data_IF_899971427463
#
_entry.id   IF_899971427463
#
_cell.length_a   1.000
_cell.length_b   1.000
_cell.length_c   1.000
_cell.angle_alpha   90.00
_cell.angle_beta   90.00
_cell.angle_gamma   90.00
#
_symmetry.space_group_name_H-M   'P 1'
#
loop_
_entity.id
_entity.type
_entity.pdbx_description
1 polymer ?
#
# COMPACT_ATOMS: atom_id res chain seq x y z
N UNK A 1 -4.00 4.39 -19.64
CA UNK A 1 -2.99 4.24 -18.48
C UNK A 1 -2.30 5.52 -18.06
N UNK A 2 -1.92 6.38 -16.92
CA UNK A 2 -0.89 6.71 -16.83
C UNK A 2 -0.16 5.62 -15.91
N UNK A 3 1.08 5.12 -16.46
CA UNK A 3 2.28 4.39 -15.94
C UNK A 3 2.55 5.78 -14.81
N UNK A 4 2.66 5.47 -13.44
CA UNK A 4 3.42 6.87 -12.94
C UNK A 4 4.65 6.16 -13.26
N UNK A 5 5.44 6.38 -13.74
CA UNK A 5 7.35 5.80 -13.83
C UNK A 5 7.86 6.17 -12.82
N UNK A 6 8.19 4.97 -11.88
CA UNK A 6 8.78 5.85 -10.57
C UNK A 6 10.07 6.53 -10.97
N UNK A 7 10.61 7.73 -10.41
CA UNK A 7 11.87 8.13 -11.12
C UNK A 7 13.08 7.07 -10.86
N UNK A 8 13.65 6.94 -11.81
CA UNK A 8 15.19 6.27 -11.90
C UNK A 8 16.03 6.56 -10.59
N UNK A 9 16.39 5.88 -9.73
CA UNK A 9 17.12 6.10 -8.30
C UNK A 9 17.73 4.78 -8.65
N UNK A 10 19.20 5.53 -8.22
CA UNK A 10 19.97 4.72 -8.01
C UNK A 10 19.78 3.41 -6.47
N UNK A 11 20.47 2.17 -6.56
CA UNK A 11 21.07 1.66 -5.48
C UNK A 11 20.96 2.44 -4.23
N UNK A 12 21.70 3.08 -4.20
CA UNK A 12 22.42 3.76 -2.99
C UNK A 12 21.46 5.12 -2.43
N UNK A 13 20.87 5.69 -3.30
CA UNK A 13 19.37 6.71 -2.96
C UNK A 13 18.16 5.89 -2.69
N UNK A 14 17.79 4.76 -3.15
CA UNK A 14 16.77 4.03 -2.58
C UNK A 14 17.46 3.58 -1.10
N UNK A 15 18.40 3.23 -0.67
CA UNK A 15 19.10 2.51 0.82
C UNK A 15 18.47 4.02 1.66
N UNK A 16 18.68 5.36 1.25
CA UNK A 16 19.39 6.49 1.95
C UNK A 16 17.82 6.21 2.35
N UNK A 17 17.22 6.69 1.05
CA UNK A 17 15.10 6.61 1.37
C UNK A 17 14.62 6.26 1.92
N UNK A 18 14.87 4.48 1.73
CA UNK A 18 14.32 3.60 3.00
C UNK A 18 14.35 3.57 4.05
N UNK A 19 15.68 3.99 4.37
CA UNK A 19 16.26 4.46 5.66
C UNK A 19 15.52 5.35 6.28
N UNK A 20 15.49 6.68 5.68
CA UNK A 20 14.47 7.72 6.08
C UNK A 20 13.25 7.99 6.30
N UNK A 21 12.49 6.72 5.39
CA UNK A 21 11.15 6.10 5.01
C UNK A 21 10.79 5.52 6.78
N UNK A 22 11.53 4.53 7.01
CA UNK A 22 11.95 3.88 8.07
C UNK A 22 12.14 5.07 9.70
N UNK A 23 12.70 6.00 9.73
CA UNK A 23 12.83 6.57 10.84
C UNK A 23 11.43 7.48 10.83
N UNK A 24 10.69 8.07 9.83
CA UNK A 24 9.35 8.76 9.84
C UNK A 24 8.57 8.23 10.17
N UNK A 25 8.28 6.35 9.68
CA UNK A 25 7.53 5.52 10.27
C UNK A 25 7.42 5.20 12.09
N UNK A 26 8.86 5.46 11.98
CA UNK A 26 9.08 5.11 13.74
C UNK A 26 8.64 6.04 14.29
N UNK A 27 8.68 7.37 14.14
CA UNK A 27 8.82 8.68 14.81
C UNK A 27 6.95 8.70 14.52
N UNK A 28 5.87 8.14 13.62
CA UNK A 28 4.71 7.93 13.65
C UNK A 28 4.40 8.70 12.37
N UNK A 29 5.39 9.61 11.79
CA UNK A 29 5.20 10.26 10.33
C UNK A 29 4.55 9.25 9.56
N UNK A 30 3.42 8.70 9.34
CA UNK A 30 3.10 7.88 8.23
C UNK A 30 3.26 8.14 6.77
N UNK A 31 2.64 9.31 6.65
CA UNK A 31 2.27 9.73 5.65
C UNK A 31 3.72 10.28 5.07
N UNK A 32 4.58 10.55 5.61
CA UNK A 32 6.01 11.02 5.19
C UNK A 32 6.74 9.93 4.77
N UNK A 33 6.17 8.18 5.61
CA UNK A 33 6.96 7.23 5.06
C UNK A 33 6.03 6.55 4.48
N UNK A 34 4.88 6.57 3.98
CA UNK A 34 4.29 6.22 2.41
C UNK A 34 4.45 7.27 1.30
N UNK A 35 4.79 8.28 1.07
CA UNK A 35 5.40 9.32 0.04
C UNK A 35 6.95 8.46 0.06
N UNK A 36 7.52 7.91 0.54
CA UNK A 36 9.27 7.63 0.24
C UNK A 36 8.88 6.11 -0.25
N UNK A 37 7.90 5.11 0.89
CA UNK A 37 8.03 3.93 0.24
C UNK A 37 7.21 3.39 -1.02
N UNK A 38 6.43 4.01 -1.49
CA UNK A 38 5.83 3.97 -2.78
C UNK A 38 6.48 4.85 -4.11
N UNK A 39 7.25 5.68 -3.79
CA UNK A 39 8.15 6.13 -4.16
C UNK A 39 9.88 5.12 -4.74
N UNK A 40 10.21 4.55 -3.76
CA UNK A 40 11.14 3.42 -3.72
C UNK A 40 10.58 2.29 -4.12
N UNK A 41 9.80 2.35 -4.01
CA UNK A 41 9.42 0.62 -4.30
C UNK A 41 9.84 -0.13 -2.79
N UNK A 42 9.68 0.03 -2.12
CA UNK A 42 10.32 -0.54 -0.79
C UNK A 42 9.09 -1.43 -0.02
N UNK A 43 9.21 -2.77 -0.60
CA UNK A 43 8.43 -3.79 -0.25
C UNK A 43 7.96 -4.10 1.44
N UNK A 44 9.02 -4.16 2.10
CA UNK A 44 9.00 -4.44 3.86
C UNK A 44 8.00 -2.77 4.35
N UNK A 45 8.59 -1.99 4.11
CA UNK A 45 8.04 -0.75 4.16
C UNK A 45 6.79 -0.13 4.14
N UNK A 46 6.13 -0.75 2.42
CA UNK A 46 4.95 -1.43 2.22
C UNK A 46 3.84 -2.23 2.99
N UNK A 47 4.49 -3.15 3.03
CA UNK A 47 3.55 -4.33 3.86
C UNK A 47 3.50 -3.64 5.21
N UNK A 48 4.47 -3.36 5.77
CA UNK A 48 4.16 -2.40 7.51
C UNK A 48 2.75 -1.54 7.24
N UNK A 49 3.24 -0.57 6.47
CA UNK A 49 1.96 0.70 6.32
C UNK A 49 0.79 -0.28 5.77
N UNK A 50 0.65 -1.57 5.19
CA UNK A 50 -0.72 -2.16 4.67
C UNK A 50 -1.23 -2.57 6.66
N UNK A 51 -0.56 -3.14 7.19
CA UNK A 51 -0.36 -3.80 8.26
C UNK A 51 -1.03 -2.55 9.27
N UNK A 52 -0.61 -1.41 9.16
CA UNK A 52 -1.02 -0.16 10.19
C UNK A 52 -2.21 0.16 9.58
N UNK A 53 -2.49 0.62 7.97
CA UNK A 53 -3.88 0.76 7.65
C UNK A 53 -4.70 -0.17 7.97
N UNK A 54 -4.63 -1.38 8.02
CA UNK A 54 -6.15 -2.47 8.15
C UNK A 54 -5.95 -2.51 9.87
N UNK A 55 -4.91 -2.16 10.74
CA UNK A 55 -5.26 -2.05 12.18
C UNK A 55 -6.37 -0.44 12.23
N UNK A 56 -5.97 0.15 11.80
CA UNK A 56 -6.97 1.18 11.95
C UNK A 56 -8.33 1.12 10.72
N UNK A 57 -8.72 0.46 10.50
CA UNK A 57 -9.64 -0.16 9.53
C UNK A 57 -9.57 0.36 8.37
N UNK A 58 -8.05 0.96 7.92
CA UNK A 58 -8.66 1.50 6.17
C UNK A 58 -8.17 0.66 5.09
N UNK A 59 -9.27 -0.57 4.64
CA UNK A 59 -9.13 -1.54 4.15
C UNK A 59 -8.72 -1.51 2.65
N UNK A 60 -8.94 -0.32 1.91
CA UNK A 60 -8.60 -0.10 0.96
C UNK A 60 -7.09 0.31 0.66
N UNK A 61 -6.49 1.61 1.37
CA UNK A 61 -5.22 1.81 1.98
C UNK A 61 -4.76 0.46 1.78
N UNK A 62 -4.98 -0.04 3.14
CA UNK A 62 -4.43 -1.42 3.42
C UNK A 62 -4.15 -2.48 1.94
N UNK A 63 -5.10 -2.49 1.07
CA UNK A 63 -4.76 -3.42 0.02
C UNK A 63 -4.02 -2.86 -0.88
N UNK A 64 -4.02 -1.04 -1.22
CA UNK A 64 -3.14 -0.32 -2.13
C UNK A 64 -1.56 -0.60 -1.60
N UNK A 65 -1.26 -0.58 -0.44
CA UNK A 65 -0.08 -1.19 -0.05
C UNK A 65 0.26 -2.80 -0.51
N UNK A 66 -0.25 -3.64 0.03
CA UNK A 66 0.26 -4.94 -0.61
C UNK A 66 -0.14 -5.68 -1.87
N UNK A 67 -0.77 -5.02 -2.70
CA UNK A 67 -0.44 -4.76 -4.12
C UNK A 67 0.66 -3.75 -4.88
N UNK A 68 1.31 -3.18 -3.74
CA UNK A 68 2.49 -2.21 -4.50
C UNK A 68 3.68 -2.80 -4.16
N UNK A 69 3.34 -4.03 -2.62
CA UNK A 69 4.47 -4.52 -2.50
C UNK A 69 4.48 -6.04 -3.01
N UNK A 70 4.03 -6.27 -4.06
CA UNK A 70 3.37 -7.67 -4.45
C UNK A 70 3.02 -9.16 -3.53
N UNK A 71 2.71 -8.54 -2.62
CA UNK A 71 2.23 -9.53 -1.31
C UNK A 71 0.57 -10.06 -1.61
N UNK A 72 0.67 -10.83 -2.65
CA UNK A 72 -0.46 -11.67 -2.64
C UNK A 72 -1.26 -12.06 -1.24
N UNK A 73 -0.71 -12.78 -1.03
CA UNK A 73 -1.07 -13.34 0.66
C UNK A 73 -2.34 -12.41 1.63
N UNK A 74 -1.49 -10.99 1.66
CA UNK A 74 -1.93 -10.38 2.48
C UNK A 74 -3.25 -9.41 1.44
N UNK A 75 -2.85 -9.28 -0.24
CA UNK A 75 -4.01 -8.64 -1.03
C UNK A 75 -5.36 -9.39 -1.25
N UNK A 76 -5.09 -10.58 -1.35
CA UNK A 76 -6.49 -11.77 -2.11
C UNK A 76 -7.62 -11.65 -0.99
N UNK A 77 -7.41 -11.81 0.16
CA UNK A 77 -8.32 -11.80 1.35
C UNK A 77 -9.68 -10.16 0.89
N UNK A 78 -8.70 -9.38 0.50
CA UNK A 78 -9.20 -7.56 0.69
C UNK A 78 -9.96 -7.84 -0.64
N UNK A 79 -9.34 -8.02 -1.75
CA UNK A 79 -10.02 -8.36 -3.32
C UNK A 79 -10.85 -8.94 -3.08
N UNK A 80 -10.67 -10.09 -2.83
CA UNK A 80 -12.50 -11.01 -2.56
C UNK A 80 -13.20 -10.22 -1.65
N UNK A 81 -12.94 -9.74 -0.57
CA UNK A 81 -13.97 -9.21 0.14
C UNK A 81 -14.60 -7.60 -0.97
N UNK A 82 -13.59 -7.34 -1.68
CA UNK A 82 -13.96 -6.12 -2.32
C UNK A 82 -15.29 -6.85 -3.09
N UNK A 83 -14.45 -7.42 -3.92
CA UNK A 83 -15.64 -8.08 -5.09
C UNK A 83 -16.97 -8.27 -4.56
N UNK A 84 -16.65 -9.09 -3.42
CA UNK A 84 -18.16 -9.78 -3.05
C UNK A 84 -19.37 -8.20 -2.29
N UNK A 85 -18.85 -7.49 -1.97
CA UNK A 85 -19.15 -5.81 -1.58
C UNK A 85 -19.93 -5.62 -2.67
N UNK A 86 -19.02 -5.49 -4.06
CA UNK A 86 -19.25 -5.03 -5.14
C UNK A 86 -20.75 -6.31 -5.93
N UNK A 87 -20.26 -6.78 -6.22
CA UNK A 87 -21.76 -7.86 -6.59
C UNK A 87 -23.02 -8.01 -5.78
N UNK A 88 -22.79 -7.63 -4.43
CA UNK A 88 -23.88 -7.37 -3.53
C UNK A 88 -24.73 -5.83 -4.05
N UNK A 89 -23.71 -5.33 -4.18
CA UNK A 89 -24.19 -3.75 -4.20
C UNK A 89 -24.93 -3.98 -5.84
N UNK A 90 -24.57 -4.60 -6.88
CA UNK A 90 -25.26 -4.75 -8.05
C UNK A 90 -26.25 -5.53 -7.53
N UNK A 91 -26.84 -6.37 -7.12
CA UNK A 91 -27.74 -7.04 -6.69
C UNK A 91 -29.05 -6.46 -5.77
N UNK A 92 -28.31 -5.84 -5.07
CA UNK A 92 -29.33 -4.86 -4.53
C UNK A 92 -29.86 -3.78 -5.56
N UNK A 93 -29.33 -2.89 -6.62
CA UNK A 93 -29.50 -2.38 -7.69
C UNK A 93 -30.97 -2.29 -8.81
N UNK A 94 -30.64 -3.79 -8.87
CA UNK A 94 -31.69 -4.97 -9.94
C UNK A 94 -33.55 -4.67 -8.98
N UNK A 95 -33.06 -4.63 -7.44
CA UNK A 95 -34.51 -4.77 -7.06
C UNK A 95 -35.39 -3.06 -6.81
#
# INVERSE_FOLDING_TARGET
MKTTTRPELDSVQKVQLNRKGNELFNKGDIKGAERIFITTGYSDGLIRLGDWYLSQGKQLEALKMYWLAPDKKKAEPLIEKAAALIQKLLEDEEK
#
